data_IF_837634712511
#
_entry.id   IF_837634712511
#
_cell.length_a   1.000
_cell.length_b   1.000
_cell.length_c   1.000
_cell.angle_alpha   90.00
_cell.angle_beta   90.00
_cell.angle_gamma   90.00
#
_symmetry.space_group_name_H-M   'P 1'
#
loop_
_entity.id
_entity.type
_entity.pdbx_description
1 polymer ?
#
# COMPACT_ATOMS: atom_id res chain seq x y z
N UNK A 1 -5.64 -10.81 37.18
CA UNK A 1 -5.07 -9.42 37.46
C UNK A 1 -4.76 -8.26 36.59
N UNK A 2 -3.40 -9.11 35.90
CA UNK A 2 -2.25 -8.45 35.33
C UNK A 2 -3.31 -8.48 33.75
N UNK A 3 -3.65 -9.32 33.76
CA UNK A 3 -4.96 -9.97 32.19
C UNK A 3 -5.62 -8.61 32.02
N UNK A 4 -6.75 -7.89 32.74
CA UNK A 4 -7.05 -6.87 32.45
C UNK A 4 -6.85 -5.42 32.06
N UNK A 5 -5.92 -5.76 32.87
CA UNK A 5 -4.81 -4.31 32.04
C UNK A 5 -4.67 -4.09 30.41
N UNK A 6 -4.38 -4.91 29.87
CA UNK A 6 -3.79 -4.67 28.74
C UNK A 6 -5.30 -4.83 27.92
N UNK A 7 -6.36 -5.52 28.08
CA UNK A 7 -7.74 -5.55 27.37
C UNK A 7 -8.54 -4.15 27.56
N UNK A 8 -8.28 -3.91 28.98
CA UNK A 8 -8.90 -2.14 28.85
C UNK A 8 -7.95 -1.06 28.08
N UNK A 9 -6.22 -1.30 27.86
CA UNK A 9 -5.45 -0.72 26.90
C UNK A 9 -5.74 -0.53 25.59
N UNK A 10 -6.27 -2.02 25.07
CA UNK A 10 -6.81 -1.66 23.46
C UNK A 10 -8.17 -1.03 23.36
N UNK A 11 -8.87 -1.45 24.29
CA UNK A 11 -10.62 -0.69 24.28
C UNK A 11 -10.41 0.54 24.45
N UNK A 12 -9.13 1.36 24.62
CA UNK A 12 -8.92 2.95 24.86
C UNK A 12 -8.50 3.33 23.23
N UNK A 13 -7.46 2.36 22.98
CA UNK A 13 -7.16 2.85 21.38
C UNK A 13 -8.08 3.36 20.23
N UNK A 14 -8.05 4.02 19.58
CA UNK A 14 -8.82 4.41 18.43
C UNK A 14 -8.92 3.60 17.41
N UNK A 15 -9.90 3.22 16.52
CA UNK A 15 -9.68 2.04 15.45
C UNK A 15 -9.16 3.13 14.68
N UNK A 16 -8.32 2.21 13.71
CA UNK A 16 -7.54 2.79 12.44
C UNK A 16 -8.75 3.83 11.62
N UNK A 17 -7.70 4.63 10.51
CA UNK A 17 -8.90 4.98 9.76
C UNK A 17 -9.49 4.71 8.78
N UNK A 18 -11.09 4.56 9.04
CA UNK A 18 -11.54 3.78 7.56
C UNK A 18 -11.72 2.48 7.91
N UNK A 19 -11.23 1.98 8.84
CA UNK A 19 -11.04 0.25 9.20
C UNK A 19 -11.78 -0.17 10.80
N UNK A 20 -11.74 -1.21 11.21
CA UNK A 20 -11.77 -1.86 12.59
C UNK A 20 -10.81 -2.17 13.13
N UNK A 21 -9.76 -2.44 12.03
CA UNK A 21 -8.46 -3.20 12.15
C UNK A 21 -7.27 -3.18 11.24
N UNK A 22 -6.22 -2.83 11.86
CA UNK A 22 -5.23 -2.29 10.54
C UNK A 22 -5.08 -3.65 9.53
N UNK A 23 -4.41 -3.00 8.34
CA UNK A 23 -4.97 -3.87 7.23
C UNK A 23 -3.72 -3.82 6.65
N UNK A 24 -2.45 -4.93 7.58
CA UNK A 24 -1.02 -4.75 6.72
C UNK A 24 -1.16 -5.62 5.59
N UNK A 25 -0.34 -5.16 4.76
CA UNK A 25 -0.07 -6.10 3.49
C UNK A 25 1.32 -6.66 3.47
N UNK A 26 2.17 -6.68 4.02
CA UNK A 26 3.52 -7.42 4.28
C UNK A 26 3.33 -8.78 4.45
N UNK A 27 3.93 -9.38 3.18
CA UNK A 27 3.63 -11.04 3.09
C UNK A 27 4.70 -11.71 3.80
N UNK A 28 4.32 -13.01 4.19
CA UNK A 28 4.98 -13.34 5.39
C UNK A 28 5.54 -15.31 4.73
N UNK A 29 6.26 -15.55 5.12
CA UNK A 29 6.61 -17.34 5.22
C UNK A 29 6.61 -17.71 3.22
N UNK A 30 5.95 -18.42 3.26
CA UNK A 30 5.51 -19.30 2.14
C UNK A 30 4.76 -18.12 0.83
N UNK A 31 4.14 -17.41 1.51
CA UNK A 31 3.46 -16.17 0.59
C UNK A 31 4.46 -14.89 0.06
N UNK A 32 5.54 -15.18 0.78
CA UNK A 32 6.72 -14.08 0.40
C UNK A 32 7.65 -14.75 -0.43
N UNK A 33 7.89 -16.02 -0.39
CA UNK A 33 8.61 -17.04 -0.68
C UNK A 33 8.51 -17.08 -2.17
N UNK A 34 6.90 -17.11 -2.54
CA UNK A 34 6.22 -17.46 -3.72
C UNK A 34 6.19 -15.75 -4.90
N UNK A 35 5.91 -14.87 -3.89
CA UNK A 35 5.52 -13.42 -4.35
C UNK A 35 7.20 -13.26 -5.08
N UNK A 36 8.19 -13.48 -4.09
CA UNK A 36 9.83 -13.13 -4.44
C UNK A 36 10.12 -14.29 -5.96
N UNK A 37 9.46 -15.03 -5.82
CA UNK A 37 9.67 -16.10 -7.09
C UNK A 37 9.24 -15.72 -8.52
N UNK A 38 7.52 -14.68 -8.18
CA UNK A 38 7.23 -14.52 -9.34
C UNK A 38 7.58 -12.94 -9.63
N UNK A 39 8.37 -12.12 -8.59
CA UNK A 39 8.84 -10.79 -9.06
C UNK A 39 10.10 -11.09 -10.00
N UNK A 40 10.87 -11.87 -9.68
CA UNK A 40 12.10 -12.47 -10.80
C UNK A 40 11.51 -12.33 -12.10
N UNK A 41 10.62 -12.61 -12.27
CA UNK A 41 10.05 -12.69 -13.68
C UNK A 41 9.41 -11.88 -14.09
N UNK A 42 9.01 -10.78 -13.40
CA UNK A 42 8.38 -9.80 -13.64
C UNK A 42 8.93 -8.32 -14.07
N UNK A 43 8.63 -7.41 -15.05
CA UNK A 43 9.51 -6.12 -15.54
C UNK A 43 9.37 -5.34 -14.31
N UNK A 44 10.80 -4.45 -13.90
CA UNK A 44 10.94 -4.00 -12.72
C UNK A 44 10.61 -2.32 -12.80
N UNK A 45 9.88 -1.82 -11.56
CA UNK A 45 10.18 -0.15 -11.75
C UNK A 45 10.85 -0.38 -10.19
N UNK A 46 11.89 0.37 -10.98
CA UNK A 46 12.68 1.38 -9.46
C UNK A 46 11.99 2.49 -8.45
N UNK A 47 12.03 2.09 -7.50
CA UNK A 47 10.89 3.14 -6.88
C UNK A 47 11.93 4.07 -5.73
N UNK A 48 11.46 5.50 -6.07
CA UNK A 48 12.13 6.76 -5.21
C UNK A 48 11.62 6.37 -3.82
N UNK A 49 12.90 7.41 -3.06
CA UNK A 49 13.21 7.16 -1.41
C UNK A 49 11.88 7.45 -0.98
N UNK A 50 10.47 8.20 -1.63
CA UNK A 50 9.34 8.73 -0.78
C UNK A 50 8.67 7.20 -1.47
N UNK A 51 8.16 6.93 -2.47
CA UNK A 51 7.74 5.51 -3.15
C UNK A 51 7.90 4.59 -2.01
N UNK A 52 9.16 4.22 -1.58
CA UNK A 52 9.53 3.07 -0.70
C UNK A 52 8.96 3.54 0.89
N UNK A 53 8.96 4.69 1.38
CA UNK A 53 8.65 5.43 2.30
C UNK A 53 7.04 4.70 2.32
N UNK A 54 6.32 5.04 2.00
CA UNK A 54 4.97 4.69 1.23
C UNK A 54 4.54 3.13 1.35
N UNK A 55 5.55 2.71 0.61
CA UNK A 55 5.12 1.38 0.33
C UNK A 55 5.42 0.47 1.61
N UNK A 56 6.74 0.58 2.74
CA UNK A 56 6.84 0.42 4.37
C UNK A 56 5.47 1.03 4.82
N UNK A 57 5.20 1.62 4.72
CA UNK A 57 3.76 2.47 5.32
C UNK A 57 2.55 1.49 4.83
N UNK A 58 2.27 1.50 3.76
CA UNK A 58 1.29 0.22 3.32
C UNK A 58 1.37 -1.47 3.88
N UNK A 59 2.66 -1.70 3.96
CA UNK A 59 2.98 -2.86 4.26
C UNK A 59 2.86 -2.96 5.73
N UNK A 60 3.29 -2.56 6.79
CA UNK A 60 3.34 -2.34 8.63
C UNK A 60 1.21 -1.96 8.19
N UNK A 61 0.75 -1.64 7.65
CA UNK A 61 -0.83 -1.25 8.03
C UNK A 61 -1.24 0.27 8.06
N UNK A 62 0.06 1.17 8.12
CA UNK A 62 -0.01 2.89 8.20
C UNK A 62 -0.93 3.33 7.55
N UNK A 63 -0.75 3.08 6.32
CA UNK A 63 -1.95 3.53 5.32
C UNK A 63 -3.72 2.89 5.23
N UNK A 64 -3.94 1.82 6.56
CA UNK A 64 -4.80 1.56 6.60
C UNK A 64 -6.35 2.72 6.32
N UNK A 65 -7.13 2.34 5.43
CA UNK A 65 -7.47 1.22 4.96
C UNK A 65 -7.07 0.36 3.36
N UNK A 66 -5.92 1.63 2.73
CA UNK A 66 -5.64 1.25 1.68
C UNK A 66 -4.86 0.19 1.25
N UNK A 67 -5.09 -0.58 -0.05
CA UNK A 67 -4.36 -1.85 -0.53
C UNK A 67 -3.72 -1.70 -1.29
N UNK A 68 -3.04 -0.51 -1.55
CA UNK A 68 -1.34 0.07 -2.31
C UNK A 68 -2.12 1.21 -2.86
N UNK A 69 -1.13 1.25 -3.89
CA UNK A 69 -1.03 2.79 -4.72
C UNK A 69 -2.04 3.14 -5.25
N UNK A 70 -2.61 3.96 -4.94
CA UNK A 70 -3.87 4.56 -5.53
C UNK A 70 -4.13 4.75 -7.25
N UNK A 71 -5.28 4.14 -7.81
CA UNK A 71 -5.72 4.48 -8.64
C UNK A 71 -6.12 6.20 -9.51
N UNK A 72 -6.36 6.47 -10.63
CA UNK A 72 -6.35 7.40 -11.20
C UNK A 72 -7.40 8.11 -10.15
N UNK A 73 -8.55 7.52 -10.33
CA UNK A 73 -9.55 7.61 -9.67
C UNK A 73 -9.83 8.05 -7.98
N UNK A 74 -8.88 7.58 -7.36
CA UNK A 74 -8.33 7.82 -6.21
C UNK A 74 -7.25 9.14 -5.74
N UNK A 75 -6.58 8.97 -7.01
CA UNK A 75 -5.35 9.99 -7.02
C UNK A 75 -6.05 11.57 -6.95
N UNK A 76 -7.39 11.38 -8.70
CA UNK A 76 -8.24 12.72 -8.66
C UNK A 76 -8.79 13.08 -7.57
N UNK A 77 -9.48 12.22 -6.79
CA UNK A 77 -10.66 12.60 -5.97
C UNK A 77 -9.69 12.62 -4.29
N UNK A 78 -9.06 12.26 -4.46
CA UNK A 78 -7.61 12.92 -3.21
C UNK A 78 -7.20 14.51 -3.28
N UNK A 79 -6.56 14.51 -4.51
CA UNK A 79 -6.36 16.20 -4.94
C UNK A 79 -7.10 17.16 -4.85
N UNK A 80 -8.31 16.41 -5.39
CA UNK A 80 -9.58 17.23 -5.38
C UNK A 80 -10.25 18.06 -4.35
N UNK A 81 -10.56 16.68 -3.82
CA UNK A 81 -11.72 16.74 -2.46
C UNK A 81 -11.36 15.70 -1.58
N UNK A 82 -9.59 15.72 -1.37
CA UNK A 82 -9.13 15.21 -0.16
C UNK A 82 -10.12 13.84 0.30
N UNK A 83 -10.87 13.28 -0.98
CA UNK A 83 -11.50 11.92 -0.75
C UNK A 83 -10.96 10.74 -1.50
N UNK A 84 -11.10 9.36 -1.07
CA UNK A 84 -11.21 8.71 -2.40
C UNK A 84 -12.31 8.09 -2.42
N UNK A 85 -12.21 7.52 -3.70
CA UNK A 85 -13.51 7.91 -5.21
C UNK A 85 -13.79 6.37 -5.47
N UNK A 86 -12.85 5.12 -5.18
CA UNK A 86 -13.48 3.85 -5.59
C UNK A 86 -13.43 3.09 -4.59
N UNK A 87 -14.14 2.03 -4.72
CA UNK A 87 -14.44 0.43 -3.65
C UNK A 87 -14.94 0.79 -2.86
N UNK A 88 -14.72 0.09 -1.91
CA UNK A 88 -15.33 -0.15 -0.39
C UNK A 88 -15.26 1.30 0.53
N UNK A 89 -13.98 1.71 -0.32
CA UNK A 89 -13.62 3.40 0.63
C UNK A 89 -13.92 4.09 0.06
N UNK A 90 -15.06 4.30 -0.87
CA UNK A 90 -15.43 5.57 -1.44
C UNK A 90 -16.07 6.61 -0.26
N UNK A 91 -15.11 8.02 -0.87
CA UNK A 91 -16.10 8.67 0.20
C UNK A 91 -15.19 8.89 1.58
N UNK A 92 -14.57 8.28 1.94
CA UNK A 92 -13.35 8.40 2.91
C UNK A 92 -12.13 9.56 2.86
N UNK A 93 -12.19 10.15 4.24
CA UNK A 93 -11.44 11.43 3.78
C UNK A 93 -10.26 10.82 3.93
N UNK A 94 -8.74 11.10 3.28
CA UNK A 94 -7.56 10.99 2.53
C UNK A 94 -7.00 12.27 2.40
N UNK A 95 -5.79 13.12 3.38
CA UNK A 95 -5.82 14.24 2.26
C UNK A 95 -4.39 14.02 1.78
N UNK A 96 -3.62 12.72 1.65
CA UNK A 96 -2.54 12.56 1.37
C UNK A 96 -2.39 11.92 -0.32
N UNK A 97 -1.97 12.43 -1.36
CA UNK A 97 -2.10 11.08 -2.60
C UNK A 97 -1.22 9.74 -2.52
N UNK A 98 -0.86 8.60 -2.48
CA UNK A 98 0.29 7.90 -1.85
C UNK A 98 -0.32 7.01 -3.50
N UNK A 99 1.04 7.51 -4.19
CA UNK A 99 1.30 7.35 -5.96
C UNK A 99 2.47 6.51 -5.95
N UNK A 100 2.50 5.69 -7.34
CA UNK A 100 3.34 5.26 -7.95
C UNK A 100 3.91 5.79 -9.28
N UNK A 101 4.96 6.08 -9.13
CA UNK A 101 5.41 6.52 -10.64
C UNK A 101 5.92 5.77 -11.34
N UNK A 102 5.97 5.45 -12.69
CA UNK A 102 6.94 4.32 -13.70
C UNK A 102 7.56 5.30 -15.00
N UNK A 103 8.19 5.13 -15.21
CA UNK A 103 8.64 5.56 -16.72
C UNK A 103 7.52 4.91 -17.74
N UNK A 104 7.79 6.54 -18.65
CA UNK A 104 6.80 6.30 -19.49
C UNK A 104 7.56 4.79 -20.92
N UNK A 105 8.70 4.36 -21.09
CA UNK A 105 9.31 3.61 -21.77
C UNK A 105 8.73 2.18 -21.39
N UNK A 106 8.86 1.93 -19.82
CA UNK A 106 8.03 1.03 -19.64
C UNK A 106 6.25 0.34 -19.65
N UNK A 107 5.82 2.01 -19.28
CA UNK A 107 3.95 1.81 -18.95
C UNK A 107 3.50 1.97 -20.48
N UNK A 108 4.13 2.06 -21.95
CA UNK A 108 4.30 2.35 -23.04
C UNK A 108 3.90 0.14 -23.54
N UNK A 109 4.52 -0.22 -22.92
CA UNK A 109 5.01 -1.91 -23.02
C UNK A 109 3.65 -2.72 -21.95
N UNK A 110 2.97 -2.12 -21.06
CA UNK A 110 2.07 -2.54 -19.93
C UNK A 110 0.74 -2.17 -20.37
N UNK A 111 -0.34 -3.07 -19.92
CA UNK A 111 -1.41 -3.38 -20.05
C UNK A 111 -1.95 -3.37 -18.72
N UNK A 112 -3.35 -1.94 -18.39
CA UNK A 112 -4.05 -2.82 -17.08
C UNK A 112 -4.01 -3.83 -16.86
N UNK A 113 -3.48 -4.23 -15.38
CA UNK A 113 -4.03 -5.69 -15.01
C UNK A 113 -2.69 -6.06 -14.79
N UNK A 114 -1.67 -5.95 -15.74
CA UNK A 114 -0.15 -6.63 -15.96
C UNK A 114 0.49 -6.41 -14.79
N UNK A 115 1.43 -7.12 -13.70
CA UNK A 115 2.04 -7.27 -12.81
C UNK A 115 3.12 -6.62 -12.97
N UNK A 116 3.60 -6.15 -11.98
CA UNK A 116 5.32 -4.97 -11.56
C UNK A 116 5.66 -6.03 -10.97
N UNK A 117 7.14 -5.91 -11.03
CA UNK A 117 7.97 -5.89 -9.66
C UNK A 117 8.49 -4.61 -8.93
N UNK A 118 8.53 -4.04 -7.75
CA UNK A 118 8.86 -2.82 -6.86
C UNK A 118 10.20 -3.58 -6.26
N UNK A 119 10.93 -2.47 -7.15
CA UNK A 119 12.67 -2.50 -6.39
C UNK A 119 13.35 -0.84 -5.91
N UNK A 120 13.93 -0.94 -5.07
CA UNK A 120 14.82 -0.01 -4.37
C UNK A 120 15.97 0.23 -5.20
N UNK A 121 16.72 1.05 -5.05
CA UNK A 121 17.75 1.48 -5.78
C UNK A 121 18.55 0.67 -5.23
N UNK A 122 18.63 -0.34 -4.58
CA UNK A 122 20.17 -0.74 -4.11
C UNK A 122 19.41 -2.16 -4.77
N UNK A 123 18.59 -2.52 -5.18
CA UNK A 123 18.04 -3.92 -6.06
C UNK A 123 16.88 -4.90 -5.21
N UNK A 124 16.98 -4.51 -3.55
CA UNK A 124 16.25 -5.11 -3.25
C UNK A 124 14.57 -5.13 -3.65
N UNK A 125 14.14 -6.44 -3.65
CA UNK A 125 12.88 -6.09 -4.23
C UNK A 125 11.43 -6.26 -2.89
N UNK A 126 10.92 -4.98 -3.02
CA UNK A 126 10.20 -4.39 -2.09
C UNK A 126 8.40 -4.64 -2.37
N UNK A 127 7.88 -4.99 -3.15
CA UNK A 127 6.78 -5.32 -3.59
C UNK A 127 6.37 -5.91 -5.05
#
# INVERSE_FOLDING_TARGET
MTSSIPDQEQSKLVPPHGSDTLKPLLLKGKQREEALKLASTLPTITISSRERGDLIMLGIGGFTPLNGFMNQADWKGVVEDMRLKSGDNAGLFWPIPITLSAPKVLTDTLNQGDKVALVADDGEVMG
#
